data_IF_859684174067
#
_entry.id   IF_859684174067
#
_cell.length_a   1.000
_cell.length_b   1.000
_cell.length_c   1.000
_cell.angle_alpha   90.00
_cell.angle_beta   90.00
_cell.angle_gamma   90.00
#
_symmetry.space_group_name_H-M   'P 1'
#
loop_
_entity.id
_entity.type
_entity.pdbx_description
1 polymer ?
#
# COMPACT_ATOMS: atom_id res chain seq x y z
N UNK A 1 -6.70 42.04 83.48
CA UNK A 1 -7.63 41.67 83.72
C UNK A 1 -8.43 41.32 82.72
N UNK A 2 -8.63 40.07 81.71
CA UNK A 2 -9.60 40.14 81.08
C UNK A 2 -9.26 38.38 80.44
N UNK A 3 -9.90 37.78 80.47
CA UNK A 3 -9.71 36.26 79.90
C UNK A 3 -9.82 35.83 78.60
N UNK A 4 -9.70 34.78 77.88
CA UNK A 4 -9.75 34.29 76.80
C UNK A 4 -10.69 33.67 76.16
N UNK A 5 -10.98 33.77 75.05
CA UNK A 5 -11.82 33.56 74.33
C UNK A 5 -11.28 32.59 73.25
N UNK A 6 -11.55 30.82 73.40
CA UNK A 6 -11.09 30.28 73.23
C UNK A 6 -12.34 29.74 71.77
N UNK A 7 -12.51 30.01 70.96
CA UNK A 7 -12.93 29.51 69.45
C UNK A 7 -12.86 28.02 69.13
N UNK A 8 -13.58 27.29 69.61
CA UNK A 8 -13.41 25.97 69.32
C UNK A 8 -13.90 25.84 67.92
N UNK A 9 -13.08 25.51 66.50
CA UNK A 9 -13.77 25.02 65.28
C UNK A 9 -14.33 23.97 65.11
N UNK A 10 -15.46 23.52 65.12
CA UNK A 10 -16.05 22.66 64.64
C UNK A 10 -16.09 22.01 62.91
N UNK A 11 -14.63 21.24 63.35
CA UNK A 11 -15.20 20.39 62.13
C UNK A 11 -16.36 19.35 61.66
N UNK A 12 -17.06 20.22 60.88
CA UNK A 12 -18.18 19.17 60.19
C UNK A 12 -17.65 18.62 59.19
N UNK A 13 -17.57 16.97 59.35
CA UNK A 13 -17.78 15.75 59.02
C UNK A 13 -18.82 15.90 57.65
N UNK A 14 -18.94 16.05 56.58
CA UNK A 14 -20.35 15.85 55.80
C UNK A 14 -20.22 15.01 55.76
N UNK A 15 -21.39 14.20 56.18
CA UNK A 15 -21.74 12.19 56.29
C UNK A 15 -22.39 12.35 54.97
N UNK A 16 -21.18 11.33 54.25
CA UNK A 16 -21.90 11.25 52.24
C UNK A 16 -23.42 10.05 52.47
N UNK A 17 -24.12 10.90 51.68
CA UNK A 17 -25.72 10.64 51.75
C UNK A 17 -25.59 8.95 51.63
N UNK A 18 -26.25 7.71 52.38
CA UNK A 18 -26.53 6.45 51.78
C UNK A 18 -26.63 6.20 50.57
N UNK A 19 -25.59 5.97 49.85
CA UNK A 19 -26.29 5.40 48.47
C UNK A 19 -27.57 3.85 48.62
N UNK A 20 -28.77 4.81 47.99
CA UNK A 20 -29.25 3.37 47.76
C UNK A 20 -29.03 2.36 46.99
N UNK A 21 -29.54 0.96 47.17
CA UNK A 21 -28.67 0.22 46.51
C UNK A 21 -29.88 0.01 45.29
N UNK A 22 -29.23 -0.03 43.88
CA UNK A 22 -29.39 -0.44 42.89
C UNK A 22 -30.06 -1.58 42.34
N UNK A 23 -31.42 -0.99 42.44
CA UNK A 23 -32.75 -2.19 41.28
C UNK A 23 -31.86 -3.30 40.21
N UNK A 24 -32.62 -4.78 40.48
CA UNK A 24 -31.81 -5.53 39.61
C UNK A 24 -32.01 -4.91 38.08
N UNK A 25 -32.73 -4.25 37.54
CA UNK A 25 -32.91 -3.78 36.60
C UNK A 25 -32.31 -2.71 36.08
N UNK A 26 -31.65 -1.99 36.96
CA UNK A 26 -30.36 -0.87 36.92
C UNK A 26 -29.12 -1.21 36.80
N UNK A 27 -28.98 -2.52 37.64
CA UNK A 27 -27.82 -3.16 37.45
C UNK A 27 -27.47 -4.00 36.30
N UNK A 28 -28.27 -4.77 35.84
CA UNK A 28 -28.18 -4.76 34.12
C UNK A 28 -28.33 -4.19 33.52
N UNK A 29 -29.16 -3.11 33.48
CA UNK A 29 -28.71 -2.00 32.47
C UNK A 29 -27.22 -1.02 32.37
N UNK A 30 -26.71 -1.09 33.83
CA UNK A 30 -25.14 -0.61 33.71
C UNK A 30 -24.03 -1.55 33.41
N UNK A 31 -24.41 -2.89 33.43
CA UNK A 31 -23.37 -4.26 32.49
C UNK A 31 -23.75 -4.17 31.33
N UNK A 32 -25.24 -3.72 30.61
CA UNK A 32 -24.99 -3.80 29.12
C UNK A 32 -24.26 -2.71 28.47
N UNK A 33 -24.69 -1.76 29.53
CA UNK A 33 -23.86 0.00 29.31
C UNK A 33 -22.49 -0.63 29.09
N UNK A 34 -21.75 -1.30 30.02
CA UNK A 34 -20.22 -1.06 30.14
C UNK A 34 -19.95 -1.98 29.26
N UNK A 35 -20.19 -3.51 28.94
CA UNK A 35 -20.44 -4.31 28.27
C UNK A 35 -19.97 -3.51 26.20
N UNK A 36 -21.35 -2.99 25.80
CA UNK A 36 -21.39 -1.67 24.93
C UNK A 36 -19.83 -0.68 24.98
N UNK A 37 -19.71 -0.37 25.84
CA UNK A 37 -18.72 0.49 26.32
C UNK A 37 -17.38 0.07 25.66
N UNK A 38 -17.24 -1.21 26.12
CA UNK A 38 -16.09 -2.03 26.03
C UNK A 38 -15.78 -2.66 24.69
N UNK A 39 -16.83 -2.52 23.96
CA UNK A 39 -16.96 -3.65 22.52
C UNK A 39 -16.74 -2.08 21.23
N UNK A 40 -17.17 -0.59 21.89
CA UNK A 40 -17.11 0.51 21.01
C UNK A 40 -15.54 0.65 21.01
N UNK A 41 -14.97 0.22 22.34
CA UNK A 41 -13.57 1.00 22.43
C UNK A 41 -12.35 0.17 21.87
N UNK A 42 -12.65 -1.36 21.55
CA UNK A 42 -12.21 -2.45 20.81
C UNK A 42 -12.58 -2.11 19.55
N UNK A 43 -13.92 -1.95 18.78
CA UNK A 43 -13.77 -1.40 17.56
C UNK A 43 -12.84 -0.39 17.19
N UNK A 44 -12.58 0.93 17.73
CA UNK A 44 -12.21 1.94 17.51
C UNK A 44 -10.50 1.52 17.63
N UNK A 45 -9.77 0.86 18.80
CA UNK A 45 -8.74 0.34 18.65
C UNK A 45 -8.49 -0.93 17.85
N UNK A 46 -9.24 -1.27 17.51
CA UNK A 46 -8.90 -2.21 16.14
C UNK A 46 -9.24 -1.64 14.48
N UNK A 47 -9.65 -0.25 14.61
CA UNK A 47 -9.78 0.75 13.37
C UNK A 47 -8.83 1.72 13.46
N UNK A 48 -8.06 2.06 15.00
CA UNK A 48 -6.83 2.84 14.80
C UNK A 48 -5.97 2.15 14.24
N UNK A 49 -5.94 0.73 14.78
CA UNK A 49 -4.71 -0.07 14.13
C UNK A 49 -4.84 -0.51 13.07
N UNK A 50 -5.61 -0.88 12.40
CA UNK A 50 -5.93 -1.22 10.86
C UNK A 50 -5.33 0.20 10.24
N UNK A 51 -5.61 1.52 10.69
CA UNK A 51 -5.25 2.80 10.05
C UNK A 51 -3.79 2.87 10.34
N UNK A 52 -3.41 2.41 11.35
CA UNK A 52 -1.75 2.82 11.14
C UNK A 52 -1.07 1.35 10.61
N UNK A 53 -1.80 0.26 10.54
CA UNK A 53 -0.94 -0.61 10.18
C UNK A 53 -1.28 -1.14 8.49
N UNK A 54 -2.10 -0.66 7.75
CA UNK A 54 -2.72 -0.29 6.50
C UNK A 54 -1.75 1.11 6.27
N UNK A 55 -0.67 0.93 5.94
CA UNK A 55 0.39 1.66 5.18
C UNK A 55 0.21 2.02 3.43
N UNK A 56 -0.57 2.36 3.16
CA UNK A 56 -0.77 2.92 1.61
C UNK A 56 0.47 3.08 1.28
N UNK A 57 0.70 2.03 0.08
CA UNK A 57 1.80 2.39 -0.67
C UNK A 57 2.46 3.81 -0.97
N UNK A 58 2.85 4.76 -1.01
CA UNK A 58 3.46 6.17 -1.45
C UNK A 58 3.89 5.59 -3.06
N UNK A 59 2.83 5.58 -3.94
CA UNK A 59 2.44 5.54 -5.75
C UNK A 59 4.04 6.40 -5.99
N UNK A 60 4.93 5.89 -6.67
CA UNK A 60 6.17 6.72 -7.29
C UNK A 60 5.08 7.53 -7.90
N UNK A 61 5.67 8.91 -7.71
CA UNK A 61 5.24 10.41 -8.76
C UNK A 61 5.11 10.05 -10.20
N UNK A 62 4.62 10.28 -11.00
CA UNK A 62 3.86 10.42 -12.26
C UNK A 62 5.18 10.95 -13.41
N UNK A 63 6.40 10.51 -13.27
CA UNK A 63 7.53 11.03 -13.59
C UNK A 63 8.28 9.67 -14.11
N UNK A 64 8.08 9.29 -15.36
CA UNK A 64 8.53 8.49 -16.36
C UNK A 64 9.53 9.73 -16.00
N UNK A 65 10.82 9.30 -15.68
CA UNK A 65 12.34 10.08 -16.35
C UNK A 65 11.88 8.93 -17.23
N UNK A 66 12.03 9.22 -18.60
CA UNK A 66 12.46 8.30 -19.85
C UNK A 66 14.23 8.24 -19.64
N UNK A 67 14.61 7.29 -19.88
CA UNK A 67 15.81 7.53 -19.84
C UNK A 67 16.72 8.42 -21.12
N UNK A 68 17.76 8.44 -21.16
CA UNK A 68 17.92 10.15 -21.32
C UNK A 68 18.75 9.54 -23.12
N UNK A 69 17.42 10.73 -24.10
CA UNK A 69 17.78 10.84 -25.01
C UNK A 69 18.90 10.01 -25.90
N UNK A 70 20.19 10.05 -25.45
CA UNK A 70 21.15 9.31 -26.03
C UNK A 70 21.09 7.72 -26.63
N UNK A 71 20.35 7.13 -26.14
CA UNK A 71 19.65 6.14 -26.62
C UNK A 71 19.08 5.76 -27.66
N UNK A 72 20.18 5.72 -28.90
CA UNK A 72 19.57 5.26 -30.66
C UNK A 72 18.90 4.55 -30.80
N UNK A 73 18.00 4.49 -30.90
CA UNK A 73 16.19 3.78 -30.67
C UNK A 73 15.77 3.34 -32.07
N UNK A 74 16.70 2.61 -32.72
CA UNK A 74 15.82 2.66 -34.50
C UNK A 74 14.56 2.15 -34.38
N UNK A 75 14.00 1.84 -33.50
CA UNK A 75 12.40 2.01 -32.99
C UNK A 75 12.12 3.20 -32.46
N UNK A 76 10.74 3.71 -33.33
CA UNK A 76 10.38 5.12 -32.60
C UNK A 76 9.59 5.24 -31.06
N UNK A 77 9.10 6.24 -30.95
CA UNK A 77 8.75 6.60 -29.28
C UNK A 77 7.87 5.58 -29.78
N UNK A 78 7.65 4.97 -28.21
CA UNK A 78 6.61 4.49 -27.65
C UNK A 78 5.57 4.60 -27.31
N UNK A 79 4.14 4.05 -27.33
CA UNK A 79 3.12 4.84 -26.81
C UNK A 79 3.67 5.71 -25.26
N UNK A 80 2.77 6.70 -25.16
CA UNK A 80 3.02 7.80 -24.09
C UNK A 80 1.59 8.07 -23.37
N UNK A 81 1.09 7.46 -22.35
CA UNK A 81 0.09 7.86 -21.40
C UNK A 81 -0.03 9.76 -21.73
N UNK A 82 -0.65 10.40 -22.07
CA UNK A 82 -0.82 12.01 -21.09
C UNK A 82 -1.99 12.15 -20.34
N UNK A 83 -1.99 12.46 -19.13
CA UNK A 83 -2.97 13.05 -18.32
C UNK A 83 -2.15 12.24 -16.66
N UNK A 84 -2.95 13.18 -15.87
CA UNK A 84 -2.45 12.36 -14.40
C UNK A 84 -3.20 11.30 -14.15
N UNK A 85 -2.33 10.97 -13.13
CA UNK A 85 -2.48 9.05 -12.27
C UNK A 85 -4.28 9.33 -11.39
N UNK A 86 -4.71 8.66 -12.10
CA UNK A 86 -5.64 8.32 -11.59
C UNK A 86 -5.47 7.68 -9.73
N UNK A 87 -6.28 8.92 -8.47
CA UNK A 87 -6.00 7.98 -7.71
C UNK A 87 -6.86 6.52 -7.56
N UNK A 88 -5.80 5.90 -6.11
CA UNK A 88 -6.26 4.56 -5.90
C UNK A 88 -6.05 3.46 -6.88
N UNK A 89 -5.04 3.61 -7.88
CA UNK A 89 -5.08 2.75 -9.21
C UNK A 89 -3.27 2.53 -8.83
N UNK A 90 -3.67 0.78 -8.63
CA UNK A 90 -2.00 0.29 -8.76
C UNK A 90 -1.93 -0.27 -9.48
N UNK A 91 -0.57 -0.57 -10.42
CA UNK A 91 -0.42 -1.27 -11.61
C UNK A 91 1.16 -2.20 -11.23
N UNK A 92 0.95 -3.76 -11.52
CA UNK A 92 1.77 -4.69 -11.66
C UNK A 92 2.06 -5.24 -12.16
N UNK A 93 3.90 -5.31 -12.21
CA UNK A 93 4.26 -6.33 -13.07
C UNK A 93 4.58 -8.00 -12.68
N UNK A 94 3.57 -8.75 -13.22
CA UNK A 94 3.68 -10.01 -12.92
C UNK A 94 5.03 -10.86 -13.88
N UNK A 95 5.88 -11.59 -13.20
CA UNK A 95 6.95 -12.11 -13.92
C UNK A 95 6.82 -13.47 -13.76
N UNK A 96 6.83 -14.45 -14.50
CA UNK A 96 6.84 -15.86 -14.26
C UNK A 96 7.96 -16.12 -15.54
N UNK A 97 9.21 -16.55 -14.31
CA UNK A 97 10.62 -17.05 -14.46
C UNK A 97 10.25 -18.86 -14.48
N UNK A 98 11.49 -18.80 -15.69
CA UNK A 98 11.65 -20.22 -15.24
C UNK A 98 13.36 -20.45 -14.77
N UNK A 99 12.99 -21.37 -13.72
CA UNK A 99 14.24 -21.98 -12.65
C UNK A 99 14.97 -22.99 -13.18
N UNK A 100 14.52 -23.94 -14.31
CA UNK A 100 15.24 -24.98 -14.41
C UNK A 100 16.07 -24.77 -15.55
N UNK A 101 16.40 -24.14 -16.21
CA UNK A 101 17.21 -24.09 -17.79
C UNK A 101 17.65 -23.24 -18.31
N UNK A 102 17.03 -22.04 -18.34
CA UNK A 102 17.86 -20.81 -19.06
C UNK A 102 17.34 -19.21 -18.49
N UNK A 103 16.84 -19.45 -17.34
CA UNK A 103 16.10 -18.06 -16.73
C UNK A 103 15.54 -17.03 -17.46
N UNK A 104 14.70 -17.41 -19.12
CA UNK A 104 13.73 -16.82 -19.50
C UNK A 104 12.75 -16.64 -18.74
N UNK A 105 12.18 -15.16 -18.91
CA UNK A 105 10.92 -15.05 -18.99
C UNK A 105 9.78 -15.47 -19.55
N UNK A 106 9.14 -16.16 -18.85
CA UNK A 106 8.13 -16.94 -20.08
C UNK A 106 6.12 -16.33 -20.19
N UNK A 107 6.81 -16.05 -18.84
CA UNK A 107 5.00 -15.55 -18.82
C UNK A 107 5.33 -14.09 -18.24
N UNK A 108 4.56 -13.22 -19.00
CA UNK A 108 4.91 -11.21 -18.38
C UNK A 108 3.32 -10.84 -18.81
N UNK A 109 2.70 -10.50 -17.23
CA UNK A 109 1.42 -10.23 -17.22
C UNK A 109 1.94 -8.75 -16.63
N UNK A 110 0.93 -7.54 -17.29
CA UNK A 110 0.59 -6.31 -16.65
C UNK A 110 -0.75 -6.53 -16.21
N UNK A 111 -0.98 -6.05 -14.68
CA UNK A 111 -2.34 -5.67 -14.02
C UNK A 111 -2.53 -4.60 -13.66
N UNK A 112 -4.00 -3.98 -13.80
CA UNK A 112 -4.34 -2.84 -13.13
C UNK A 112 -5.20 -3.04 -12.16
N UNK A 113 -5.46 -2.52 -10.89
CA UNK A 113 -6.31 -2.83 -9.94
C UNK A 113 -6.95 -1.36 -9.64
N UNK A 114 -8.02 -0.79 -10.20
CA UNK A 114 -9.36 0.28 -9.82
C UNK A 114 -9.91 -0.14 -8.36
N UNK A 115 -9.27 0.53 -7.30
CA UNK A 115 -10.15 -0.10 -5.41
C UNK A 115 -11.15 0.58 -6.23
N UNK A 116 -11.68 1.93 -6.26
CA UNK A 116 -12.96 2.78 -6.28
C UNK A 116 -14.07 1.87 -6.91
N UNK A 117 -13.81 1.32 -8.54
CA UNK A 117 -14.16 0.52 -9.11
C UNK A 117 -14.22 -0.94 -8.52
N UNK A 118 -13.73 -1.55 -8.00
CA UNK A 118 -13.01 -2.68 -7.63
C UNK A 118 -13.16 -3.61 -8.87
N UNK A 119 -12.46 -3.30 -9.86
CA UNK A 119 -11.80 -3.56 -10.61
C UNK A 119 -10.29 -4.39 -11.37
N UNK A 120 -10.06 -5.43 -11.51
CA UNK A 120 -8.80 -6.38 -11.84
C UNK A 120 -8.73 -6.17 -13.32
N UNK A 121 -7.83 -5.19 -14.69
CA UNK A 121 -7.67 -5.86 -15.42
C UNK A 121 -5.89 -6.18 -16.04
N UNK A 122 -5.88 -7.16 -16.83
CA UNK A 122 -4.69 -8.06 -17.07
C UNK A 122 -4.67 -8.06 -18.31
N UNK A 123 -3.59 -7.82 -18.70
CA UNK A 123 -3.14 -7.86 -20.11
C UNK A 123 -1.23 -8.76 -19.99
N UNK A 124 -1.48 -9.70 -20.97
CA UNK A 124 -0.18 -10.23 -21.28
C UNK A 124 0.03 -9.89 -22.28
N UNK A 125 2.03 -9.68 -21.69
CA UNK A 125 2.74 -9.55 -22.92
C UNK A 125 3.38 -10.51 -23.82
N UNK A 126 3.47 -10.96 -24.62
CA UNK A 126 3.47 -12.06 -25.48
C UNK A 126 5.32 -12.38 -25.20
N UNK A 127 6.25 -13.25 -25.05
CA UNK A 127 7.44 -13.52 -24.22
C UNK A 127 8.41 -13.30 -25.42
N UNK A 128 7.82 -13.42 -27.06
CA UNK A 128 8.53 -13.14 -28.45
C UNK A 128 8.44 -11.58 -28.54
N UNK A 129 7.46 -10.70 -27.66
CA UNK A 129 7.89 -9.24 -28.24
C UNK A 129 8.82 -8.30 -28.28
N UNK A 130 9.53 -8.05 -29.46
CA UNK A 130 10.89 -7.10 -29.99
C UNK A 130 11.02 -6.08 -28.81
N UNK A 131 12.09 -6.15 -28.27
CA UNK A 131 12.12 -4.75 -27.81
C UNK A 131 13.76 -4.40 -28.40
N UNK A 132 14.69 -2.96 -27.85
CA UNK A 132 15.10 -2.38 -28.36
C UNK A 132 16.55 -2.60 -27.31
N UNK A 133 17.13 -4.06 -27.33
CA UNK A 133 18.37 -4.51 -26.61
C UNK A 133 19.37 -3.98 -27.46
N UNK A 134 20.70 -4.13 -26.66
CA UNK A 134 22.19 -4.07 -26.91
C UNK A 134 22.42 -5.56 -27.72
N UNK A 135 21.62 -6.51 -27.41
CA UNK A 135 22.29 -8.66 -27.70
C UNK A 135 21.35 -8.71 -29.02
N UNK A 136 21.80 -9.89 -29.49
CA UNK A 136 21.17 -9.98 -30.86
C UNK A 136 19.71 -10.64 -30.75
N UNK A 137 19.20 -10.88 -29.47
CA UNK A 137 17.93 -12.03 -29.59
C UNK A 137 17.13 -10.68 -28.63
N UNK A 138 16.16 -10.10 -29.52
CA UNK A 138 15.78 -8.84 -29.46
C UNK A 138 14.42 -9.46 -28.84
N UNK A 139 14.20 -9.95 -27.51
CA UNK A 139 12.64 -10.14 -27.66
C UNK A 139 12.76 -9.95 -26.14
N UNK A 140 11.34 -9.98 -25.37
CA UNK A 140 11.06 -9.42 -23.98
C UNK A 140 11.95 -10.26 -22.92
N UNK A 141 11.58 -11.77 -23.22
CA UNK A 141 11.67 -12.74 -22.53
C UNK A 141 13.22 -12.93 -22.01
N UNK A 142 13.85 -12.47 -22.99
CA UNK A 142 15.48 -12.23 -22.95
C UNK A 142 16.07 -11.42 -21.88
N UNK A 143 15.17 -10.55 -22.06
CA UNK A 143 15.82 -9.24 -20.90
C UNK A 143 16.15 -9.55 -19.52
N UNK A 144 15.49 -9.98 -18.52
CA UNK A 144 15.94 -10.11 -17.76
C UNK A 144 17.36 -11.08 -17.46
N UNK A 145 17.46 -11.89 -18.05
CA UNK A 145 18.43 -13.06 -18.20
C UNK A 145 19.82 -12.50 -18.31
N UNK A 146 19.44 -11.45 -19.63
CA UNK A 146 20.44 -10.88 -20.77
C UNK A 146 21.27 -9.76 -19.68
N UNK A 147 20.67 -8.64 -18.93
CA UNK A 147 20.68 -7.49 -18.68
C UNK A 147 21.95 -7.64 -17.55
N UNK A 148 22.41 -8.63 -16.50
CA UNK A 148 23.30 -8.85 -15.78
C UNK A 148 24.85 -8.92 -16.54
N UNK A 149 24.78 -9.43 -17.98
CA UNK A 149 25.84 -9.00 -18.95
C UNK A 149 26.24 -7.78 -19.53
N UNK A 150 25.41 -6.79 -19.47
CA UNK A 150 25.19 -5.96 -19.94
C UNK A 150 25.66 -4.65 -18.51
N UNK A 151 25.77 -5.52 -16.45
CA UNK A 151 26.13 -4.34 -15.69
C UNK A 151 24.41 -3.41 -15.47
N UNK A 152 23.68 -4.33 -16.03
CA UNK A 152 22.37 -4.10 -15.72
C UNK A 152 21.43 -4.28 -14.76
N UNK A 153 20.36 -4.22 -13.65
CA UNK A 153 19.51 -5.47 -13.10
C UNK A 153 18.51 -5.76 -13.55
N UNK A 154 18.14 -7.10 -14.15
CA UNK A 154 17.60 -7.67 -14.79
C UNK A 154 16.32 -7.13 -14.34
N UNK A 155 15.65 -7.17 -13.18
CA UNK A 155 14.35 -6.87 -13.15
C UNK A 155 13.88 -5.23 -13.56
N UNK A 156 14.48 -4.36 -13.29
CA UNK A 156 14.42 -2.66 -13.31
C UNK A 156 14.92 -2.81 -15.16
N UNK A 157 15.92 -3.22 -15.49
CA UNK A 157 15.69 -3.27 -16.81
C UNK A 157 14.80 -3.97 -17.65
N UNK A 158 13.85 -4.97 -16.92
CA UNK A 158 12.36 -5.26 -17.74
C UNK A 158 11.56 -4.30 -17.34
N UNK A 159 11.24 -3.75 -16.31
CA UNK A 159 10.25 -3.23 -16.32
C UNK A 159 10.81 -1.33 -17.09
N UNK A 160 12.07 -1.12 -17.49
CA UNK A 160 11.92 -0.25 -18.40
C UNK A 160 11.53 -0.64 -20.07
N UNK A 161 11.64 -1.54 -20.72
CA UNK A 161 11.43 -2.17 -21.62
C UNK A 161 10.43 -2.60 -21.55
N UNK A 162 9.02 -3.34 -20.76
CA UNK A 162 8.03 -3.28 -20.62
C UNK A 162 7.64 -1.65 -20.66
N UNK A 163 8.07 -0.59 -19.56
CA UNK A 163 7.80 0.64 -19.71
C UNK A 163 7.36 1.44 -21.67
N UNK A 164 8.51 1.02 -21.90
CA UNK A 164 8.25 1.67 -23.54
C UNK A 164 7.35 0.82 -23.93
N UNK A 165 7.04 -0.38 -23.73
CA UNK A 165 5.88 -0.83 -24.63
C UNK A 165 4.06 -0.48 -24.21
N UNK A 166 4.21 -0.09 -23.49
CA UNK A 166 2.67 0.04 -22.57
C UNK A 166 2.57 1.63 -22.24
N UNK A 167 3.38 2.21 -22.40
CA UNK A 167 3.82 3.85 -21.90
C UNK A 167 3.57 4.42 -20.40
N UNK A 168 3.86 3.31 -19.61
CA UNK A 168 4.12 3.66 -18.59
C UNK A 168 4.65 2.66 -17.40
N UNK A 169 5.22 2.93 -16.66
CA UNK A 169 5.97 2.19 -15.61
C UNK A 169 5.03 1.80 -14.67
N UNK A 170 5.31 0.42 -14.43
CA UNK A 170 4.33 -0.77 -13.42
C UNK A 170 4.70 -0.15 -11.93
N UNK A 171 3.90 0.27 -11.11
CA UNK A 171 4.04 0.50 -9.70
C UNK A 171 5.07 -0.65 -9.05
N UNK A 172 4.45 -2.00 -8.81
CA UNK A 172 5.18 -3.29 -8.28
C UNK A 172 5.66 -4.24 -9.45
N UNK A 173 6.52 -4.64 -8.93
CA UNK A 173 6.92 -5.91 -9.69
C UNK A 173 7.17 -7.65 -8.90
N UNK A 174 6.05 -8.35 -9.36
CA UNK A 174 5.88 -9.60 -8.61
C UNK A 174 6.76 -10.41 -9.82
N UNK A 175 7.93 -11.64 -8.80
CA UNK A 175 9.19 -12.81 -9.78
C UNK A 175 8.48 -13.85 -9.28
#
# INVERSE_FOLDING_TARGET
MNPENKKTSRGGTRAGKPRTPLTPRQKALRIACLVLAILAAVLVTVFAAYRLLVVKPSLPEPGVELPDEDQNYEFGDGPRLSGDRKEEFYTFLLVGRDTGGGGNTDTLMVMAYDIPNQTLNVMSIPRDTMVNVPWDIKRINSVYNYAPYYDKDGIQFLKEEVSYLIGFQPDYTIV
#
